data_IF_912467823631
#
_entry.id   IF_912467823631
#
_cell.length_a   1.000
_cell.length_b   1.000
_cell.length_c   1.000
_cell.angle_alpha   90.00
_cell.angle_beta   90.00
_cell.angle_gamma   90.00
#
_symmetry.space_group_name_H-M   'P 1'
#
loop_
_entity.id
_entity.type
_entity.pdbx_description
1 polymer ?
#
# COMPACT_ATOMS: atom_id res chain seq x y z
N UNK A 1 29.06 -17.34 23.41
CA UNK A 1 29.62 -16.65 21.98
C UNK A 1 28.66 -16.11 21.45
N UNK A 2 28.07 -15.32 21.36
CA UNK A 2 26.97 -13.50 21.06
C UNK A 2 26.38 -14.13 20.35
N UNK A 3 25.21 -14.52 20.27
CA UNK A 3 23.69 -14.60 19.71
C UNK A 3 23.53 -13.11 18.91
N UNK A 4 24.10 -12.07 19.16
CA UNK A 4 24.82 -10.39 18.97
C UNK A 4 25.12 -10.15 17.79
N UNK A 5 26.26 -10.66 16.88
CA UNK A 5 26.59 -10.52 15.86
C UNK A 5 26.14 -10.71 14.27
N UNK A 6 24.90 -11.71 14.27
CA UNK A 6 24.68 -12.08 12.99
C UNK A 6 23.75 -10.97 12.63
N UNK A 7 22.89 -9.59 13.97
CA UNK A 7 21.79 -9.05 13.58
C UNK A 7 22.82 -7.62 13.70
N UNK A 8 23.70 -7.54 13.79
CA UNK A 8 24.95 -6.26 14.03
C UNK A 8 25.29 -5.63 12.80
N UNK A 9 24.93 -6.63 11.99
CA UNK A 9 26.05 -6.12 10.76
C UNK A 9 25.10 -5.05 9.78
N UNK A 10 23.89 -4.92 9.94
CA UNK A 10 22.90 -4.04 9.21
C UNK A 10 22.89 -2.66 10.03
N UNK A 11 23.52 -2.20 10.89
CA UNK A 11 23.62 -0.93 11.99
C UNK A 11 24.70 -0.75 11.80
N UNK A 12 25.42 -0.65 10.37
CA UNK A 12 26.88 -0.23 10.67
C UNK A 12 27.13 0.35 8.89
N UNK A 13 26.37 0.82 8.38
CA UNK A 13 26.46 1.37 7.09
C UNK A 13 25.73 3.23 7.23
N UNK A 14 26.55 4.11 6.70
CA UNK A 14 25.85 5.50 6.94
C UNK A 14 23.93 4.97 6.13
N UNK A 15 23.05 5.59 6.08
CA UNK A 15 21.89 5.58 5.36
C UNK A 15 22.30 5.80 4.27
N UNK A 16 22.60 5.00 2.93
CA UNK A 16 22.06 5.39 1.41
C UNK A 16 20.70 5.40 1.88
N UNK A 17 19.72 6.12 1.66
CA UNK A 17 18.52 6.31 1.67
C UNK A 17 17.99 5.11 1.14
N UNK A 18 17.04 4.35 1.27
CA UNK A 18 16.68 3.60 0.34
C UNK A 18 15.64 4.30 -0.70
N UNK A 19 16.06 4.01 -1.49
CA UNK A 19 15.41 4.36 -3.12
C UNK A 19 14.60 3.66 -2.93
N UNK A 20 13.28 4.32 -1.80
CA UNK A 20 11.56 3.70 -2.21
C UNK A 20 11.51 3.65 -3.96
N UNK A 21 11.11 2.40 -4.58
CA UNK A 21 11.00 2.61 -5.92
C UNK A 21 10.30 3.58 -6.18
N UNK A 22 10.41 4.80 -6.64
CA UNK A 22 9.75 5.91 -6.93
C UNK A 22 8.35 5.42 -7.71
N UNK A 23 7.35 5.27 -6.34
CA UNK A 23 6.16 5.72 -6.75
C UNK A 23 5.99 6.46 -7.41
N UNK A 24 6.30 6.42 -8.90
CA UNK A 24 5.66 6.53 -9.95
C UNK A 24 4.00 7.00 -9.73
N UNK A 25 3.35 8.04 -9.74
CA UNK A 25 1.70 8.12 -9.66
C UNK A 25 1.47 7.45 -10.97
N UNK A 26 1.54 6.47 -11.68
CA UNK A 26 1.74 5.82 -12.62
C UNK A 26 0.27 5.55 -12.78
N UNK A 27 -0.62 6.05 -13.41
CA UNK A 27 -1.79 5.47 -13.64
C UNK A 27 -2.07 3.88 -14.15
N UNK A 28 -2.44 3.02 -13.32
CA UNK A 28 -2.98 1.48 -13.85
C UNK A 28 -4.09 1.80 -14.62
N UNK A 29 -3.06 1.45 -15.93
CA UNK A 29 -4.04 0.85 -16.99
C UNK A 29 -4.45 -0.46 -16.59
N UNK A 30 -5.73 -0.57 -16.44
CA UNK A 30 -6.44 -1.60 -17.08
C UNK A 30 -6.29 -3.14 -15.76
N UNK A 31 -6.94 -3.25 -14.80
CA UNK A 31 -8.25 -4.08 -14.57
C UNK A 31 -8.91 -3.73 -14.14
N UNK A 32 -10.50 -3.75 -14.00
CA UNK A 32 -11.30 -2.78 -13.06
C UNK A 32 -11.56 -4.23 -12.43
N UNK A 33 -11.01 -4.86 -11.22
CA UNK A 33 -11.49 -5.16 -10.45
C UNK A 33 -12.42 -3.65 -9.62
N UNK A 34 -13.44 -4.40 -9.10
CA UNK A 34 -14.43 -2.84 -8.21
C UNK A 34 -12.84 -2.97 -7.10
N UNK A 35 -12.50 -1.69 -7.00
CA UNK A 35 -12.06 -1.30 -5.70
C UNK A 35 -12.80 -1.99 -4.80
N UNK A 36 -12.59 -2.37 -3.53
CA UNK A 36 -13.51 -2.98 -2.42
C UNK A 36 -13.34 -1.55 -1.67
N UNK A 37 -14.46 -0.40 -2.09
CA UNK A 37 -14.90 0.62 -1.20
C UNK A 37 -15.35 -0.06 0.05
N UNK A 38 -13.95 -0.23 1.25
CA UNK A 38 -14.14 -0.28 2.71
C UNK A 38 -15.49 0.38 2.75
N UNK A 39 -16.63 -0.16 3.42
CA UNK A 39 -17.96 0.84 3.49
C UNK A 39 -17.68 1.71 4.47
N UNK A 40 -17.21 2.88 3.81
CA UNK A 40 -17.13 4.09 4.80
C UNK A 40 -18.53 4.02 5.52
N UNK A 41 -18.71 4.08 6.60
CA UNK A 41 -19.76 3.97 7.42
C UNK A 41 -20.57 5.15 7.11
N UNK A 42 -21.87 4.76 6.93
CA UNK A 42 -22.85 5.45 6.40
C UNK A 42 -23.10 6.68 7.67
N UNK A 43 -22.40 7.48 7.78
CA UNK A 43 -22.90 8.44 9.04
C UNK A 43 -24.00 9.30 8.71
N UNK A 44 -25.03 8.79 9.02
CA UNK A 44 -26.43 9.89 9.23
C UNK A 44 -26.06 11.50 8.24
N UNK A 45 -26.93 11.09 7.49
CA UNK A 45 -28.04 12.19 7.47
C UNK A 45 -29.53 11.85 7.93
N UNK A 46 -30.36 12.75 8.11
CA UNK A 46 -31.09 12.79 9.64
C UNK A 46 -32.19 10.70 9.05
N UNK A 47 -31.97 10.38 10.42
CA UNK A 47 -32.83 9.09 10.57
C UNK A 47 -32.75 8.41 9.28
N UNK A 48 -32.05 6.91 9.35
CA UNK A 48 -32.55 5.53 9.01
C UNK A 48 -33.13 5.41 7.77
N UNK A 49 -33.39 5.95 7.04
CA UNK A 49 -33.39 5.35 5.66
C UNK A 49 -31.70 4.83 4.78
N UNK A 50 -32.29 3.92 4.55
CA UNK A 50 -30.80 2.90 3.78
C UNK A 50 -30.31 4.08 2.44
N UNK A 51 -29.48 3.81 1.92
CA UNK A 51 -29.13 4.38 1.28
C UNK A 51 -29.47 3.69 -0.39
N UNK A 52 -30.26 3.64 -0.97
CA UNK A 52 -30.92 2.40 -1.77
C UNK A 52 -29.91 2.92 -3.19
N UNK A 53 -29.43 4.14 -3.52
CA UNK A 53 -28.82 4.60 -4.39
C UNK A 53 -27.76 4.11 -4.83
N UNK A 54 -26.84 3.70 -2.88
CA UNK A 54 -25.87 3.43 -3.48
C UNK A 54 -25.68 1.72 -2.95
N UNK A 55 -26.54 1.69 -2.74
CA UNK A 55 -27.06 -0.09 -2.38
C UNK A 55 -27.33 -0.81 -3.92
N UNK A 56 -27.82 0.04 -4.78
CA UNK A 56 -27.70 -0.46 -5.98
C UNK A 56 -26.48 -0.53 -6.72
N UNK A 57 -25.84 0.28 -6.62
CA UNK A 57 -24.32 0.44 -7.15
C UNK A 57 -23.81 -0.31 -6.74
N UNK A 58 -23.15 -0.66 -5.25
CA UNK A 58 -22.58 -1.86 -4.79
C UNK A 58 -23.44 -3.47 -5.51
N UNK A 59 -25.13 -3.60 -5.64
CA UNK A 59 -24.42 -4.48 -6.43
C UNK A 59 -24.92 -4.74 -8.12
N UNK A 60 -24.48 -3.50 -8.22
CA UNK A 60 -23.92 -3.44 -10.12
C UNK A 60 -25.27 -2.95 -10.57
N UNK A 61 -26.43 -2.83 -10.33
CA UNK A 61 -27.61 -2.15 -10.90
C UNK A 61 -27.74 -0.99 -11.18
N UNK A 62 -26.74 -0.25 -11.88
CA UNK A 62 -26.16 1.15 -12.36
C UNK A 62 -27.27 1.82 -12.56
N UNK A 63 -28.05 1.47 -13.47
CA UNK A 63 -29.23 1.93 -14.02
C UNK A 63 -29.91 2.52 -12.93
N UNK A 64 -30.66 1.20 -12.07
CA UNK A 64 -31.38 1.87 -10.80
C UNK A 64 -30.58 2.78 -10.12
N UNK A 65 -28.93 2.76 -9.42
CA UNK A 65 -28.51 3.53 -8.69
C UNK A 65 -28.31 5.18 -9.26
N UNK A 66 -28.50 5.13 -10.52
CA UNK A 66 -28.48 6.58 -11.56
C UNK A 66 -29.69 6.95 -11.63
N UNK A 67 -31.01 6.21 -11.71
CA UNK A 67 -32.40 6.75 -11.41
C UNK A 67 -32.72 7.46 -9.96
N UNK A 68 -32.25 6.84 -8.85
CA UNK A 68 -32.51 6.76 -7.62
C UNK A 68 -31.39 7.81 -7.08
N UNK A 69 -30.18 7.97 -7.44
CA UNK A 69 -29.07 9.15 -7.32
C UNK A 69 -29.72 10.52 -7.93
N UNK A 70 -30.20 10.13 -9.21
CA UNK A 70 -30.61 11.77 -9.77
C UNK A 70 -31.49 12.66 -9.18
N UNK A 71 -32.81 11.81 -8.73
CA UNK A 71 -33.53 11.77 -7.70
C UNK A 71 -33.00 12.75 -6.95
N UNK A 72 -32.62 11.88 -5.77
CA UNK A 72 -32.02 12.71 -4.17
C UNK A 72 -31.66 14.19 -4.41
N UNK A 73 -30.58 13.52 -6.08
CA UNK A 73 -29.57 15.25 -5.81
C UNK A 73 -30.63 16.14 -6.26
N UNK A 74 -31.38 16.10 -7.42
CA UNK A 74 -32.60 17.02 -7.76
C UNK A 74 -33.57 17.30 -6.75
N UNK A 75 -33.79 16.51 -6.05
CA UNK A 75 -35.22 16.59 -4.51
C UNK A 75 -34.63 17.10 -3.38
N UNK A 76 -33.45 16.55 -2.66
CA UNK A 76 -32.69 16.85 -1.74
C UNK A 76 -31.59 17.38 -1.87
N UNK A 77 -30.78 17.79 -2.76
CA UNK A 77 -29.54 18.71 -3.38
C UNK A 77 -28.52 17.65 -2.43
N UNK A 78 -28.77 16.02 -2.32
CA UNK A 78 -28.01 15.16 -1.43
C UNK A 78 -26.11 15.06 -2.38
N UNK A 79 -25.24 15.63 -1.63
CA UNK A 79 -24.05 15.59 -1.97
C UNK A 79 -23.13 14.45 -2.77
N UNK A 80 -23.34 13.48 -1.25
CA UNK A 80 -23.01 11.77 -1.80
C UNK A 80 -24.05 11.21 -3.29
N UNK A 81 -25.07 11.57 -3.24
CA UNK A 81 -26.00 11.04 -4.60
C UNK A 81 -25.35 12.19 -5.91
N UNK A 82 -24.93 13.59 -5.50
CA UNK A 82 -24.25 13.94 -6.52
C UNK A 82 -23.14 13.28 -7.05
N UNK A 83 -22.06 12.82 -5.53
CA UNK A 83 -20.73 12.23 -6.30
C UNK A 83 -21.30 11.48 -7.03
N UNK A 84 -22.05 10.26 -6.40
CA UNK A 84 -22.36 8.93 -7.06
C UNK A 84 -22.68 8.97 -8.43
N UNK A 85 -23.34 10.17 -8.57
CA UNK A 85 -23.68 10.55 -10.57
C UNK A 85 -22.06 10.88 -10.95
N UNK A 86 -21.91 11.45 -10.08
CA UNK A 86 -20.12 12.17 -11.32
C UNK A 86 -19.24 10.14 -11.35
N UNK A 87 -19.36 9.38 -10.34
CA UNK A 87 -18.83 8.19 -10.14
C UNK A 87 -19.61 7.49 -11.68
N UNK A 88 -20.40 7.43 -11.77
CA UNK A 88 -21.12 6.75 -12.79
C UNK A 88 -20.74 7.38 -14.20
N UNK A 89 -21.00 8.94 -14.20
CA UNK A 89 -20.43 8.86 -16.13
C UNK A 89 -19.26 9.20 -15.79
N UNK A 90 -18.17 9.00 -14.59
CA UNK A 90 -16.76 9.29 -14.19
C UNK A 90 -16.44 7.32 -15.38
N UNK A 91 -16.93 6.77 -14.86
CA UNK A 91 -16.82 5.41 -15.19
C UNK A 91 -17.29 4.32 -16.33
N UNK A 92 -18.60 5.10 -16.84
CA UNK A 92 -19.48 5.05 -18.11
C UNK A 92 -20.65 3.62 -17.51
N UNK A 93 -20.80 3.60 -16.10
CA UNK A 93 -21.47 2.70 -15.83
C UNK A 93 -22.93 2.96 -15.65
N UNK A 94 -23.64 2.39 -16.33
CA UNK A 94 -25.48 2.75 -16.31
C UNK A 94 -25.48 3.78 -17.62
N UNK A 95 -24.80 4.71 -17.78
CA UNK A 95 -24.48 6.03 -18.79
C UNK A 95 -23.37 6.36 -19.39
N UNK A 96 -23.33 6.63 -20.65
CA UNK A 96 -22.10 6.73 -21.56
C UNK A 96 -20.92 7.54 -20.72
N UNK A 97 -19.73 7.12 -20.69
CA UNK A 97 -19.05 7.97 -19.67
C UNK A 97 -19.06 9.15 -20.66
N UNK A 98 -18.75 10.32 -19.25
CA UNK A 98 -18.67 11.73 -19.99
C UNK A 98 -17.92 12.71 -19.00
N UNK A 99 -16.50 12.61 -18.70
CA UNK A 99 -15.52 13.26 -18.06
C UNK A 99 -16.19 14.68 -17.41
N UNK A 100 -16.75 15.45 -18.39
CA UNK A 100 -17.14 16.47 -18.29
C UNK A 100 -18.69 16.73 -16.80
N UNK A 101 -19.23 16.16 -17.58
CA UNK A 101 -20.64 16.04 -16.84
C UNK A 101 -20.02 15.27 -15.43
N UNK A 102 -19.43 14.02 -15.55
CA UNK A 102 -18.59 13.86 -13.96
C UNK A 102 -17.91 15.22 -13.30
N UNK A 103 -17.42 15.76 -13.72
CA UNK A 103 -16.60 16.76 -13.02
C UNK A 103 -18.14 17.81 -12.91
N UNK A 104 -18.84 18.50 -13.47
CA UNK A 104 -20.09 18.88 -12.98
C UNK A 104 -20.43 18.59 -11.60
N UNK A 105 -20.71 17.13 -11.57
CA UNK A 105 -21.43 16.69 -10.64
C UNK A 105 -20.63 16.68 -9.35
N UNK A 106 -19.12 16.25 -9.18
CA UNK A 106 -18.87 15.83 -8.42
C UNK A 106 -18.07 17.86 -7.65
N UNK A 107 -18.05 18.65 -9.29
CA UNK A 107 -18.51 20.08 -8.29
C UNK A 107 -19.36 20.32 -7.61
N UNK A 108 -20.23 20.35 -7.80
CA UNK A 108 -21.97 20.41 -6.94
C UNK A 108 -21.83 19.81 -5.56
N UNK A 109 -20.90 18.60 -5.47
CA UNK A 109 -21.15 17.67 -4.52
C UNK A 109 -19.98 18.46 -3.50
N UNK A 110 -18.80 18.69 -3.78
CA UNK A 110 -17.62 19.06 -3.24
C UNK A 110 -18.11 20.69 -2.61
N UNK A 111 -18.98 21.55 -3.35
CA UNK A 111 -19.52 23.02 -2.95
C UNK A 111 -20.45 22.54 -1.85
N UNK A 112 -20.73 21.78 -1.64
CA UNK A 112 -21.70 21.12 -0.51
C UNK A 112 -20.81 20.49 0.64
N UNK A 113 -19.61 20.27 0.40
CA UNK A 113 -18.36 19.70 1.64
C UNK A 113 -18.44 18.10 1.62
N UNK A 114 -18.90 17.84 0.43
CA UNK A 114 -18.25 16.39 0.31
C UNK A 114 -17.05 16.03 -0.44
N UNK A 115 -16.18 15.37 0.70
CA UNK A 115 -14.84 15.19 0.91
C UNK A 115 -14.53 14.12 0.05
N UNK A 116 -15.39 13.10 -0.95
CA UNK A 116 -15.22 11.84 -1.81
C UNK A 116 -15.16 12.93 -3.26
N UNK A 117 -15.91 13.84 -3.11
CA UNK A 117 -16.04 14.75 -4.23
C UNK A 117 -15.04 15.54 -4.67
N UNK A 118 -14.46 15.59 -3.54
CA UNK A 118 -13.28 16.83 -3.57
C UNK A 118 -11.89 15.98 -4.04
N UNK A 119 -11.69 14.57 -3.77
CA UNK A 119 -10.63 13.75 -3.97
C UNK A 119 -10.79 13.43 -5.79
N UNK A 120 -12.00 13.23 -5.91
CA UNK A 120 -12.55 12.62 -6.96
C UNK A 120 -12.18 14.12 -7.82
N UNK A 121 -12.55 15.20 -7.81
CA UNK A 121 -11.94 16.18 -8.44
C UNK A 121 -9.83 16.40 -8.53
N UNK A 122 -9.52 16.23 -7.51
CA UNK A 122 -8.19 16.37 -6.89
C UNK A 122 -7.91 15.31 -8.28
N UNK A 123 -8.24 14.14 -8.35
CA UNK A 123 -7.75 13.00 -9.31
C UNK A 123 -7.68 13.56 -10.28
N UNK A 124 -9.28 13.91 -10.91
CA UNK A 124 -9.41 14.51 -12.13
C UNK A 124 -8.47 15.70 -12.73
N UNK A 125 -7.87 16.30 -11.45
CA UNK A 125 -6.41 17.47 -11.86
C UNK A 125 -5.47 17.11 -12.20
N UNK A 126 -5.21 15.66 -11.79
CA UNK A 126 -4.03 15.09 -11.66
C UNK A 126 -3.93 14.69 -12.80
N UNK A 127 -5.13 13.85 -13.50
CA UNK A 127 -4.81 12.97 -14.93
C UNK A 127 -5.39 13.80 -16.42
N UNK A 128 -5.45 15.54 -16.03
CA UNK A 128 -6.12 15.67 -16.76
C UNK A 128 -7.61 15.72 -17.60
N UNK A 129 -8.36 14.67 -16.61
CA UNK A 129 -9.60 14.67 -17.00
C UNK A 129 -10.66 15.50 -16.78
N UNK A 130 -11.34 16.27 -17.74
CA UNK A 130 -12.43 17.37 -17.80
C UNK A 130 -11.52 18.79 -18.00
N UNK A 131 -10.28 18.84 -18.07
CA UNK A 131 -9.34 19.70 -18.13
C UNK A 131 -7.91 19.61 -18.06
N UNK A 132 -6.93 20.48 -18.09
CA UNK A 132 -5.59 20.37 -18.39
C UNK A 132 -5.12 19.74 -16.75
N UNK A 133 -4.06 19.27 -16.79
CA UNK A 133 -3.13 18.76 -15.69
C UNK A 133 -2.98 19.68 -15.18
N UNK A 134 -3.46 19.79 -13.63
CA UNK A 134 -2.87 20.22 -12.61
C UNK A 134 -2.34 20.13 -11.00
N UNK A 135 -1.32 19.80 -11.02
CA UNK A 135 -0.85 19.11 -10.04
C UNK A 135 -1.12 20.20 -8.67
N UNK A 136 -0.79 21.31 -8.74
CA UNK A 136 -0.98 22.48 -7.90
C UNK A 136 -2.89 22.27 -7.25
N UNK A 137 -3.45 22.20 -7.88
CA UNK A 137 -4.82 22.36 -7.72
C UNK A 137 -5.13 20.75 -6.90
N UNK A 138 -4.60 19.90 -7.91
CA UNK A 138 -5.14 18.54 -7.15
C UNK A 138 -4.44 18.49 -5.38
N UNK A 139 -3.32 19.01 -5.21
CA UNK A 139 -2.87 18.90 -4.15
C UNK A 139 -3.86 19.77 -3.13
N UNK A 140 -4.54 20.72 -3.34
CA UNK A 140 -5.35 21.69 -3.02
C UNK A 140 -6.71 20.98 -2.47
N UNK A 141 -6.85 20.24 -3.97
CA UNK A 141 -8.28 19.66 -3.38
C UNK A 141 -8.42 18.35 -2.26
N UNK A 142 -7.47 17.59 -2.64
CA UNK A 142 -6.50 16.86 -1.24
C UNK A 142 -6.63 17.58 0.14
N UNK A 143 -6.53 18.34 -0.40
CA UNK A 143 -6.12 19.20 1.07
C UNK A 143 -7.51 19.32 1.66
N UNK A 144 -8.10 19.78 1.08
CA UNK A 144 -9.63 20.12 1.67
C UNK A 144 -10.42 19.07 1.81
N UNK A 145 -10.21 17.56 0.91
CA UNK A 145 -10.43 16.38 1.72
C UNK A 145 -10.09 16.23 2.71
N UNK A 146 -8.90 15.73 3.01
CA UNK A 146 -7.95 15.88 4.13
C UNK A 146 -8.52 16.30 5.55
N UNK A 147 -9.19 17.42 4.91
CA UNK A 147 -9.51 18.51 6.25
C UNK A 147 -10.72 17.94 6.62
N UNK A 148 -11.73 17.86 5.71
CA UNK A 148 -12.65 16.80 6.06
C UNK A 148 -12.94 15.51 6.26
N UNK A 149 -11.48 14.70 6.93
CA UNK A 149 -11.42 13.43 7.31
C UNK A 149 -11.51 12.57 6.25
N UNK A 150 -11.37 12.69 4.67
CA UNK A 150 -10.86 11.33 3.57
C UNK A 150 -9.79 11.12 4.00
N UNK A 151 -9.61 9.80 4.11
CA UNK A 151 -8.57 8.76 4.28
C UNK A 151 -7.54 8.93 3.45
N UNK A 152 -8.32 8.49 1.75
CA UNK A 152 -7.24 8.23 0.77
C UNK A 152 -6.45 9.87 0.41
N UNK A 153 -7.24 10.87 0.78
CA UNK A 153 -6.91 12.23 0.30
C UNK A 153 -5.61 12.32 1.59
N UNK A 154 -5.49 11.89 2.26
CA UNK A 154 -4.93 12.31 3.81
C UNK A 154 -3.93 12.00 3.28
N UNK A 155 -3.43 10.18 3.10
CA UNK A 155 -2.65 9.17 2.64
C UNK A 155 -1.61 10.16 1.61
N UNK A 156 -2.36 10.18 0.60
CA UNK A 156 -1.45 10.86 -1.14
C UNK A 156 -1.33 12.16 -0.36
N UNK A 157 -1.73 13.06 0.25
CA UNK A 157 -1.08 14.22 0.52
C UNK A 157 0.07 14.49 1.80
N UNK A 158 -0.09 13.57 2.60
CA UNK A 158 1.18 12.45 3.46
C UNK A 158 2.61 12.66 2.54
N UNK A 159 2.23 11.69 1.35
CA UNK A 159 3.06 11.38 0.86
C UNK A 159 3.86 12.55 0.14
N UNK A 160 3.31 13.38 -0.47
CA UNK A 160 3.50 14.24 -1.27
C UNK A 160 4.55 15.64 0.17
N UNK A 161 3.83 15.65 1.12
CA UNK A 161 4.79 16.34 1.99
C UNK A 161 6.09 15.09 2.83
N UNK A 162 6.07 14.27 2.44
CA UNK A 162 6.94 13.31 2.73
C UNK A 162 8.24 13.29 1.37
N UNK A 163 7.82 13.08 -0.03
CA UNK A 163 8.61 13.67 -0.98
C UNK A 163 9.43 15.08 -0.98
N UNK A 164 8.53 15.74 -0.83
CA UNK A 164 8.63 17.19 -0.62
C UNK A 164 9.20 18.21 -1.96
N UNK A 165 8.48 16.90 -2.89
CA UNK A 165 8.71 17.54 -4.80
C UNK A 165 7.99 18.49 -4.64
N UNK A 166 6.70 18.56 -4.52
CA UNK A 166 5.59 19.84 -4.76
C UNK A 166 5.09 20.80 -3.68
N UNK A 167 5.27 20.52 -2.51
CA UNK A 167 5.35 21.23 -1.23
C UNK A 167 6.72 21.17 -0.28
N UNK A 168 7.33 21.83 0.39
CA UNK A 168 8.50 22.15 1.15
C UNK A 168 8.25 20.26 2.21
N UNK A 169 9.21 19.59 2.24
CA UNK A 169 9.21 18.35 3.35
C UNK A 169 9.00 18.76 4.71
N UNK A 170 7.69 18.21 4.65
CA UNK A 170 7.16 17.91 6.22
C UNK A 170 7.09 16.87 6.86
N UNK A 171 7.75 16.25 7.73
CA UNK A 171 6.78 14.62 8.44
C UNK A 171 6.07 14.89 9.28
N UNK A 172 6.53 16.27 9.97
CA UNK A 172 5.38 16.72 11.04
C UNK A 172 3.99 16.27 10.45
N UNK A 173 3.78 17.46 9.84
CA UNK A 173 2.13 17.50 8.99
C UNK A 173 2.13 16.29 8.14
N UNK A 174 3.18 15.31 7.62
CA UNK A 174 2.47 13.65 6.89
C UNK A 174 2.22 13.21 8.49
N UNK A 175 2.75 13.28 9.32
CA UNK A 175 2.22 12.03 9.99
C UNK A 175 1.20 12.44 10.95
N UNK A 176 0.46 13.57 10.88
CA UNK A 176 -1.02 14.11 11.28
C UNK A 176 -1.34 13.86 10.06
N UNK A 177 -1.11 13.83 9.18
CA UNK A 177 -2.26 13.81 7.63
C UNK A 177 -2.00 11.98 7.95
N UNK A 178 -1.14 11.00 8.01
CA UNK A 178 -0.93 9.94 8.12
C UNK A 178 -2.00 9.17 9.23
N UNK A 179 -1.90 9.92 10.46
CA UNK A 179 -3.05 9.09 11.60
C UNK A 179 -4.56 9.45 11.52
N UNK A 180 -4.69 10.42 10.21
CA UNK A 180 -6.07 10.42 9.97
C UNK A 180 -6.38 8.99 9.00
N UNK A 181 -5.58 8.94 8.22
CA UNK A 181 -5.72 7.63 7.19
C UNK A 181 -5.38 6.10 7.86
N UNK A 182 -4.50 6.30 8.87
CA UNK A 182 -4.25 5.33 10.09
C UNK A 182 -5.47 4.57 10.55
N UNK A 183 -6.18 5.44 10.81
CA UNK A 183 -7.29 5.56 12.13
C UNK A 183 -8.63 4.91 11.34
N UNK A 184 -8.53 5.06 10.39
CA UNK A 184 -9.82 5.09 8.89
C UNK A 184 -8.88 3.97 8.68
N UNK A 185 -8.24 3.28 9.38
CA UNK A 185 -7.83 1.24 8.58
C UNK A 185 -7.03 1.33 7.50
N UNK A 186 -6.46 2.48 6.85
CA UNK A 186 -5.58 2.44 5.74
C UNK A 186 -4.49 1.79 6.20
N UNK A 187 -4.01 0.40 5.66
CA UNK A 187 -2.50 0.04 6.24
C UNK A 187 -1.68 0.39 5.79
N UNK A 188 -1.43 0.96 4.45
CA UNK A 188 -0.49 2.01 4.02
C UNK A 188 0.03 3.04 4.81
N UNK A 189 -1.10 3.87 5.18
CA UNK A 189 -0.54 4.89 5.86
C UNK A 189 -0.61 3.89 7.71
N UNK A 190 -0.81 2.78 7.89
CA UNK A 190 -0.37 2.62 9.06
C UNK A 190 0.78 2.00 8.98
N UNK A 191 1.64 1.67 8.28
CA UNK A 191 3.09 1.41 7.73
C UNK A 191 3.59 2.81 7.98
N UNK A 192 3.11 3.34 6.99
CA UNK A 192 3.97 4.57 7.06
C UNK A 192 3.89 5.41 8.00
N UNK A 193 3.47 5.56 9.25
CA UNK A 193 3.23 6.05 10.33
C UNK A 193 3.71 5.21 11.36
N UNK A 194 3.69 4.05 10.99
CA UNK A 194 4.80 3.02 11.84
C UNK A 194 6.20 3.36 11.59
N UNK A 195 6.73 3.66 10.85
CA UNK A 195 7.72 4.02 10.14
C UNK A 195 8.77 5.39 10.65
N UNK A 196 7.50 5.97 10.65
CA UNK A 196 8.00 7.69 11.24
C UNK A 196 8.07 7.29 12.67
N UNK A 197 7.01 7.04 13.27
CA UNK A 197 7.67 6.71 15.02
C UNK A 197 8.70 5.90 15.21
N UNK A 198 8.92 4.59 14.47
CA UNK A 198 10.48 3.91 14.47
C UNK A 198 11.72 4.29 14.40
N UNK A 199 11.54 5.56 13.24
CA UNK A 199 12.81 6.61 13.18
C UNK A 199 12.74 8.17 13.80
N UNK A 200 11.80 8.11 14.38
CA UNK A 200 11.86 9.52 14.90
C UNK A 200 11.52 10.48 14.08
N UNK A 201 11.15 10.49 12.59
CA UNK A 201 10.93 12.18 12.14
C UNK A 201 9.37 12.36 11.84
N UNK A 202 9.52 13.42 12.35
CA UNK A 202 8.46 14.28 12.29
C UNK A 202 7.32 13.83 13.96
N UNK A 203 7.76 13.17 14.28
CA UNK A 203 7.06 12.46 15.50
C UNK A 203 8.27 12.03 16.40
N UNK A 204 7.86 12.24 18.08
CA UNK A 204 8.82 11.36 18.75
C UNK A 204 9.36 10.17 18.67
N UNK A 205 10.34 9.28 18.84
CA UNK A 205 10.49 8.32 18.34
C UNK A 205 9.99 7.20 19.54
N UNK A 206 8.97 6.61 19.11
CA UNK A 206 8.42 5.70 20.08
C UNK A 206 8.12 4.22 19.46
N UNK A 207 8.82 2.77 19.32
CA UNK A 207 8.59 1.75 19.20
C UNK A 207 7.32 0.81 19.44
N UNK A 208 7.28 0.98 20.08
CA UNK A 208 5.55 0.80 20.82
C UNK A 208 4.50 1.05 19.60
N UNK A 209 4.58 1.94 20.06
CA UNK A 209 3.59 2.49 19.14
C UNK A 209 3.78 2.20 17.03
N UNK A 210 5.29 2.02 16.91
CA UNK A 210 5.65 2.03 15.57
C UNK A 210 5.06 0.53 15.29
N UNK A 211 5.42 -0.50 16.40
CA UNK A 211 4.96 -2.10 16.31
C UNK A 211 3.47 -2.47 16.42
N UNK A 212 2.43 -1.86 17.20
CA UNK A 212 1.32 -1.49 17.63
C UNK A 212 0.89 -1.17 15.50
N UNK A 213 1.32 -0.05 15.20
CA UNK A 213 0.67 0.19 13.86
C UNK A 213 1.15 -0.88 13.19
N UNK A 214 2.53 -1.00 12.58
CA UNK A 214 2.90 -2.33 11.97
C UNK A 214 1.99 -3.50 12.19
N UNK A 215 1.47 -4.05 13.50
CA UNK A 215 0.80 -5.16 13.83
C UNK A 215 -0.70 -5.14 12.83
N UNK A 216 -1.05 -4.07 13.25
CA UNK A 216 -2.31 -3.52 12.84
C UNK A 216 -2.41 -3.80 10.89
N UNK A 217 -1.27 -3.00 10.19
CA UNK A 217 -1.41 -3.54 9.09
C UNK A 217 -0.76 -4.63 8.53
N UNK A 218 0.31 -5.76 9.40
CA UNK A 218 0.24 -6.87 9.05
C UNK A 218 -0.92 -7.54 8.86
N UNK A 219 -1.87 -7.20 10.04
CA UNK A 219 -3.17 -8.28 10.38
C UNK A 219 -3.85 -7.87 8.76
N UNK A 220 -3.71 -6.33 8.09
CA UNK A 220 -4.56 -5.99 7.03
C UNK A 220 -3.87 -6.62 5.57
N UNK A 221 -2.61 -7.82 5.64
CA UNK A 221 -2.29 -8.10 4.82
C UNK A 221 -1.30 -7.20 4.08
N UNK A 222 -0.83 -6.31 3.95
CA UNK A 222 0.79 -5.19 3.93
C UNK A 222 1.75 -6.25 4.23
N UNK A 223 2.69 -6.32 3.43
CA UNK A 223 3.85 -6.88 3.10
C UNK A 223 4.46 -6.75 3.95
N UNK A 224 5.08 -5.17 3.76
CA UNK A 224 6.27 -4.78 4.29
C UNK A 224 5.80 -4.39 6.02
N UNK A 225 4.64 -4.47 6.54
CA UNK A 225 4.67 -4.38 7.78
C UNK A 225 4.38 -5.94 8.14
N UNK A 226 4.07 -6.48 7.62
CA UNK A 226 4.35 -8.36 7.96
C UNK A 226 5.92 -8.15 8.56
N UNK A 227 6.78 -7.91 7.63
CA UNK A 227 8.46 -7.83 7.82
C UNK A 227 8.31 -6.91 8.85
N UNK A 228 8.19 -5.74 9.11
CA UNK A 228 8.81 -5.11 10.13
C UNK A 228 8.16 -5.67 11.82
N UNK A 229 7.27 -5.95 11.68
CA UNK A 229 6.47 -7.29 12.67
C UNK A 229 6.83 -8.10 13.02
N UNK A 230 7.56 -8.84 11.93
CA UNK A 230 8.15 -9.82 12.19
C UNK A 230 9.22 -10.07 12.44
N UNK A 231 10.34 -8.49 12.67
CA UNK A 231 11.53 -7.87 12.71
C UNK A 231 11.51 -7.95 14.21
N UNK A 232 10.61 -6.86 15.07
CA UNK A 232 10.40 -6.22 16.29
C UNK A 232 9.74 -7.50 16.79
N UNK A 233 9.22 -8.76 16.64
CA UNK A 233 8.57 -9.67 17.19
C UNK A 233 9.79 -10.39 17.14
N UNK A 234 10.96 -11.02 17.02
CA UNK A 234 11.75 -11.63 16.27
C UNK A 234 12.64 -11.22 17.40
N UNK A 235 13.53 -9.68 17.54
CA UNK A 235 14.58 -8.92 18.58
C UNK A 235 13.37 -9.22 19.89
N UNK A 236 12.14 -8.63 20.09
CA UNK A 236 11.61 -7.82 20.82
C UNK A 236 11.73 -6.35 21.10
N UNK A 237 11.72 -5.88 20.09
CA UNK A 237 11.71 -4.72 20.04
C UNK A 237 10.56 -3.98 19.99
N UNK A 238 10.21 -2.75 21.17
CA UNK A 238 8.60 -2.63 21.42
C UNK A 238 7.97 -3.52 21.25
N UNK A 239 7.72 -4.35 21.62
CA UNK A 239 6.93 -5.75 21.93
C UNK A 239 7.63 -7.41 22.29
N UNK A 240 6.79 -8.29 22.96
CA UNK A 240 7.61 -9.33 23.67
C UNK A 240 8.68 -9.75 22.77
N UNK A 241 9.35 -10.43 22.88
CA UNK A 241 9.75 -11.52 21.94
C UNK A 241 9.44 -12.63 21.72
N UNK A 242 8.90 -12.67 20.21
CA UNK A 242 7.70 -14.02 19.79
C UNK A 242 8.42 -14.90 18.82
N UNK A 243 9.60 -15.36 18.51
CA UNK A 243 10.23 -16.11 17.16
C UNK A 243 9.52 -16.52 16.74
N UNK A 244 8.64 -17.37 17.24
CA UNK A 244 7.77 -18.40 16.09
C UNK A 244 6.38 -17.37 15.71
N UNK A 245 6.32 -16.83 16.26
CA UNK A 245 4.97 -15.55 15.69
C UNK A 245 5.46 -14.93 14.06
N UNK A 246 7.20 -14.87 14.69
CA UNK A 246 8.30 -13.87 13.98
C UNK A 246 8.15 -14.61 12.60
N UNK A 247 8.63 -15.49 13.03
CA UNK A 247 8.31 -17.23 11.94
C UNK A 247 7.20 -17.19 10.93
N UNK A 248 6.21 -16.87 11.48
CA UNK A 248 5.38 -17.31 10.37
C UNK A 248 4.90 -15.76 9.52
N UNK A 249 4.78 -14.40 10.45
CA UNK A 249 4.96 -13.41 9.62
C UNK A 249 6.19 -13.45 8.44
N UNK A 250 7.16 -13.56 9.04
CA UNK A 250 8.22 -13.61 7.74
C UNK A 250 7.70 -14.49 6.60
N UNK A 251 7.16 -16.14 7.00
CA UNK A 251 6.62 -16.95 5.53
C UNK A 251 5.50 -16.63 4.94
N UNK A 252 4.40 -15.58 5.50
CA UNK A 252 3.38 -14.86 5.29
C UNK A 252 3.63 -13.91 4.19
N UNK A 253 4.86 -12.91 4.30
CA UNK A 253 5.07 -11.95 3.63
C UNK A 253 6.39 -12.70 2.55
N UNK A 254 6.92 -13.65 2.83
CA UNK A 254 8.14 -14.11 1.53
C UNK A 254 7.13 -14.95 0.37
N UNK A 255 5.81 -15.83 0.96
CA UNK A 255 4.73 -16.03 0.31
C UNK A 255 4.11 -15.19 -0.47
N UNK A 256 3.88 -13.85 -0.11
CA UNK A 256 3.35 -12.55 -1.10
C UNK A 256 4.71 -11.82 -1.69
N UNK A 257 5.86 -12.94 -1.95
CA UNK A 257 6.73 -12.31 -2.76
C UNK A 257 8.09 -11.06 -2.34
N UNK A 258 7.92 -10.43 -0.43
CA UNK A 258 8.93 -10.09 -0.56
C UNK A 258 9.62 -10.30 0.31
N UNK A 259 11.09 -9.80 -1.13
CA UNK A 259 12.68 -10.59 -1.23
C UNK A 259 13.00 -10.19 -0.07
N UNK A 260 13.06 -9.27 0.93
CA UNK A 260 13.23 -9.15 2.41
C UNK A 260 13.17 -10.61 3.17
N UNK A 261 11.89 -10.40 3.39
CA UNK A 261 11.25 -11.81 4.33
C UNK A 261 11.54 -13.24 3.80
N UNK A 262 11.95 -13.24 2.40
CA UNK A 262 12.40 -14.45 1.91
C UNK A 262 14.00 -14.36 2.39
N UNK A 263 14.80 -13.64 2.20
CA UNK A 263 15.97 -14.35 2.71
C UNK A 263 16.27 -13.85 4.22
N UNK A 264 15.31 -13.71 4.85
CA UNK A 264 15.72 -13.83 6.47
C UNK A 264 14.53 -14.66 6.55
N UNK A 265 13.67 -14.88 6.27
CA UNK A 265 12.84 -16.90 6.15
C UNK A 265 14.42 -17.79 5.69
N UNK A 266 14.77 -17.43 5.01
CA UNK A 266 16.33 -18.39 4.62
C UNK A 266 16.88 -18.30 5.97
N UNK A 267 17.19 -17.73 6.12
CA UNK A 267 18.47 -17.38 7.56
C UNK A 267 18.16 -18.33 8.36
N UNK A 268 16.93 -17.59 9.30
CA UNK A 268 15.89 -18.26 10.04
C UNK A 268 16.12 -20.23 10.23
N UNK A 269 15.65 -20.65 9.01
CA UNK A 269 15.72 -21.79 8.59
C UNK A 269 17.12 -22.48 8.79
N UNK A 270 17.92 -22.08 8.08
CA UNK A 270 19.19 -22.26 8.00
C UNK A 270 19.87 -22.57 9.47
N UNK A 271 19.71 -21.66 10.22
CA UNK A 271 19.99 -21.99 11.63
C UNK A 271 18.94 -22.42 12.73
N UNK A 272 18.03 -22.72 12.56
CA UNK A 272 17.16 -22.74 13.79
C UNK A 272 16.51 -21.88 14.14
N UNK A 273 16.38 -21.12 13.79
CA UNK A 273 15.84 -19.83 14.88
C UNK A 273 14.57 -19.49 15.37
N UNK A 274 14.01 -20.10 16.37
CA UNK A 274 12.54 -20.10 16.74
C UNK A 274 11.70 -21.67 16.12
N UNK A 275 12.56 -22.12 15.12
CA UNK A 275 12.11 -23.56 14.39
C UNK A 275 13.01 -24.15 14.15
N UNK A 276 12.47 -25.67 13.95
CA UNK A 276 13.63 -26.40 13.93
C UNK A 276 13.84 -26.13 12.12
N UNK A 277 15.61 -26.08 12.25
CA UNK A 277 16.40 -25.89 11.07
C UNK A 277 15.68 -27.01 9.63
N UNK A 278 15.97 -26.16 9.04
CA UNK A 278 15.31 -26.88 7.79
C UNK A 278 15.82 -26.69 6.33
N UNK A 279 17.60 -26.97 5.97
CA UNK A 279 18.31 -26.80 5.08
C UNK A 279 17.98 -26.53 3.67
N UNK A 280 17.09 -27.50 3.13
CA UNK A 280 16.46 -27.75 1.97
C UNK A 280 15.64 -26.08 1.61
N UNK A 281 14.29 -26.09 3.07
CA UNK A 281 13.53 -24.73 3.06
C UNK A 281 14.43 -23.37 2.55
N UNK A 282 15.50 -23.45 3.80
CA UNK A 282 16.33 -21.97 3.20
C UNK A 282 17.23 -22.17 2.21
N UNK A 283 17.63 -23.01 1.34
CA UNK A 283 18.27 -22.80 0.50
C UNK A 283 17.39 -22.67 -0.79
N UNK A 284 15.83 -23.31 -0.70
CA UNK A 284 15.10 -22.47 -1.35
C UNK A 284 14.66 -20.94 -1.72
N UNK A 285 14.46 -20.54 -0.46
CA UNK A 285 14.15 -19.47 -0.49
C UNK A 285 14.84 -18.10 -0.58
N UNK A 286 16.59 -18.80 -0.62
CA UNK A 286 17.77 -17.69 -0.78
C UNK A 286 17.77 -18.13 -2.26
N UNK A 287 17.13 -19.10 -3.03
CA UNK A 287 17.44 -19.09 -4.17
C UNK A 287 16.30 -17.78 -5.14
N UNK A 288 15.74 -17.64 -4.66
CA UNK A 288 14.18 -16.88 -4.28
C UNK A 288 14.73 -15.84 -4.50
N UNK A 289 15.08 -15.12 -3.23
CA UNK A 289 15.44 -14.04 -2.92
C UNK A 289 16.82 -13.62 -3.64
N UNK A 290 17.38 -14.54 -3.92
CA UNK A 290 18.47 -14.29 -4.87
C UNK A 290 18.20 -13.69 -6.59
N UNK A 291 16.84 -14.50 -6.93
CA UNK A 291 16.58 -14.48 -8.37
C UNK A 291 15.89 -12.83 -8.24
N UNK A 292 15.36 -12.25 -6.97
CA UNK A 292 14.75 -10.87 -6.78
C UNK A 292 15.80 -10.13 -6.74
N UNK A 293 17.08 -9.95 -6.23
CA UNK A 293 17.74 -9.03 -6.39
C UNK A 293 18.83 -9.20 -5.38
N UNK A 294 17.97 -9.63 -4.48
CA UNK A 294 18.65 -9.77 -2.51
C UNK A 294 20.36 -10.84 -2.84
N UNK A 295 20.95 -9.63 -1.84
CA UNK A 295 22.48 -10.11 -1.84
C UNK A 295 22.96 -10.82 -0.44
N UNK A 296 22.89 -11.99 -0.30
CA UNK A 296 23.55 -12.64 0.86
C UNK A 296 24.87 -13.53 1.09
N UNK A 297 25.93 -13.28 1.11
CA UNK A 297 27.06 -14.09 0.93
C UNK A 297 27.21 -15.39 1.77
N UNK A 298 27.04 -14.98 3.02
CA UNK A 298 27.35 -16.46 4.22
C UNK A 298 25.74 -17.43 3.70
N UNK A 299 24.37 -17.11 3.51
CA UNK A 299 23.56 -18.06 2.92
C UNK A 299 23.73 -18.00 1.12
N UNK A 300 24.57 -17.74 0.83
CA UNK A 300 25.06 -18.44 -0.53
C UNK A 300 25.93 -19.61 -0.43
N UNK A 301 26.97 -19.05 0.37
CA UNK A 301 27.85 -20.33 0.51
C UNK A 301 27.05 -21.09 1.70
N UNK A 302 26.03 -21.32 2.72
CA UNK A 302 25.57 -22.03 2.79
C UNK A 302 24.77 -22.91 2.08
N UNK A 303 23.87 -22.38 1.05
CA UNK A 303 23.74 -23.30 -0.59
C UNK A 303 24.57 -23.84 -0.92
N UNK A 304 25.94 -23.44 -1.39
CA UNK A 304 26.88 -24.25 -2.05
C UNK A 304 27.43 -25.44 -1.34
N UNK A 305 27.61 -25.27 -0.07
CA UNK A 305 27.92 -26.29 1.05
C UNK A 305 27.28 -27.86 1.24
N UNK A 306 25.26 -27.72 0.77
CA UNK A 306 24.67 -28.52 0.71
C UNK A 306 25.16 -29.63 0.13
N UNK A 307 24.77 -31.29 0.06
CA UNK A 307 24.59 -32.17 -0.49
C UNK A 307 24.06 -31.85 -1.72
N UNK A 308 24.70 -32.61 -2.48
CA UNK A 308 23.77 -32.72 -4.27
C UNK A 308 22.67 -32.95 -4.25
N UNK A 309 22.06 -33.91 -3.46
CA UNK A 309 20.62 -34.16 -3.64
C UNK A 309 19.58 -32.97 -2.84
N UNK A 310 20.08 -32.11 -1.58
CA UNK A 310 19.16 -31.60 -0.30
C UNK A 310 19.34 -30.32 -1.99
N UNK A 311 20.66 -29.66 -2.45
CA UNK A 311 20.37 -28.73 -3.34
C UNK A 311 19.60 -29.45 -4.30
N UNK A 312 19.65 -29.94 -4.98
CA UNK A 312 19.26 -30.48 -6.36
C UNK A 312 17.46 -29.98 -5.78
N UNK A 313 16.78 -30.50 -5.15
CA UNK A 313 15.61 -30.35 -4.52
C UNK A 313 15.40 -29.09 -3.65
N UNK A 314 16.25 -28.02 -3.54
CA UNK A 314 15.60 -26.86 -3.34
C UNK A 314 15.68 -25.94 -4.33
N UNK A 315 16.40 -26.31 -5.70
CA UNK A 315 16.36 -25.61 -6.87
C UNK A 315 15.44 -26.33 -7.62
N UNK A 316 14.52 -27.32 -7.58
CA UNK A 316 13.50 -27.97 -8.16
C UNK A 316 12.10 -26.98 -7.65
N UNK A 317 12.17 -26.75 -5.74
CA UNK A 317 11.29 -26.22 -5.33
C UNK A 317 11.15 -24.90 -5.49
N UNK A 318 12.15 -24.06 -5.85
CA UNK A 318 12.57 -22.59 -5.96
C UNK A 318 11.97 -22.44 -7.41
N UNK A 319 12.38 -22.82 -8.76
CA UNK A 319 12.33 -23.04 -10.01
C UNK A 319 11.08 -22.65 -10.22
N UNK A 320 9.78 -22.04 -9.60
CA UNK A 320 8.60 -21.78 -10.38
C UNK A 320 8.52 -20.23 -10.17
N UNK A 321 9.06 -20.02 -8.85
CA UNK A 321 9.18 -18.70 -8.54
C UNK A 321 10.25 -17.87 -9.39
N UNK A 322 11.44 -18.38 -9.50
CA UNK A 322 12.29 -18.11 -10.26
C UNK A 322 12.10 -17.35 -11.97
N UNK A 323 11.71 -18.54 -12.23
CA UNK A 323 10.92 -18.35 -13.73
C UNK A 323 10.15 -17.16 -13.15
N UNK A 324 9.12 -16.83 -12.41
CA UNK A 324 8.08 -15.92 -12.82
C UNK A 324 9.22 -14.54 -11.96
N UNK A 325 9.87 -14.48 -11.48
CA UNK A 325 10.98 -13.32 -11.42
C UNK A 325 11.49 -12.88 -12.49
N UNK A 326 11.80 -13.87 -13.67
CA UNK A 326 12.79 -13.87 -14.36
C UNK A 326 11.42 -12.97 -15.40
N UNK A 327 11.08 -13.66 -15.34
CA UNK A 327 10.07 -13.31 -16.72
C UNK A 327 9.44 -11.55 -16.38
N UNK A 328 9.18 -11.27 -15.36
CA UNK A 328 9.10 -10.24 -14.98
C UNK A 328 9.61 -9.09 -15.11
N UNK A 329 11.23 -9.47 -14.76
CA UNK A 329 11.89 -8.06 -15.22
C UNK A 329 12.41 -8.36 -16.68
N UNK A 330 12.90 -9.52 -17.39
CA UNK A 330 12.40 -9.11 -18.69
C UNK A 330 11.73 -8.42 -19.52
N UNK A 331 10.02 -8.38 -19.24
CA UNK A 331 9.12 -7.86 -19.63
C UNK A 331 9.11 -6.25 -19.08
N UNK A 332 9.84 -5.81 -18.04
CA UNK A 332 10.22 -4.63 -17.54
C UNK A 332 11.09 -3.84 -18.30
N UNK A 333 11.97 -4.79 -18.77
CA UNK A 333 13.14 -4.13 -19.84
C UNK A 333 12.86 -4.09 -21.08
N UNK A 334 11.88 -4.89 -21.47
CA UNK A 334 11.32 -4.02 -23.00
C UNK A 334 10.56 -3.27 -22.64
N UNK A 335 9.81 -2.95 -21.50
CA UNK A 335 8.70 -1.70 -21.73
C UNK A 335 9.71 -0.51 -21.40
N UNK A 336 11.62 -0.57 -20.92
CA UNK A 336 11.47 0.43 -20.80
C UNK A 336 12.80 0.78 -21.72
N UNK A 337 12.90 -0.22 -22.47
CA UNK A 337 13.64 0.07 -23.82
C UNK A 337 12.62 0.51 -24.89
N UNK A 338 11.19 0.24 -24.98
CA UNK A 338 10.33 1.07 -26.23
C UNK A 338 9.99 2.20 -25.84
N UNK A 339 10.85 2.81 -24.45
CA UNK A 339 10.31 4.14 -24.23
C UNK A 339 10.83 4.98 -25.45
N UNK A 340 10.16 5.81 -26.10
CA UNK A 340 11.00 6.66 -27.34
C UNK A 340 11.77 7.57 -26.38
N UNK A 341 13.13 8.03 -26.67
CA UNK A 341 13.78 8.98 -26.85
C UNK A 341 12.95 10.27 -26.56
N UNK A 342 13.20 11.10 -25.20
CA UNK A 342 11.97 12.49 -25.51
C UNK A 342 13.62 13.40 -25.43
#
# INVERSE_FOLDING_TARGET
>A
MTLTAVFAVAQGQPATTPQHPQSKLVPRKGSATPAQTTPVAATAGNGNEPDLAFGAFQRGRYITAFGLATQRALDRKDPKSMTLLGELYANGLGVPQDDKKAAEWYHLAAARGDPSAMFALAIFSLEGRAGPRDRQKSAQLMADAAKLGHPIAAYDLALLYIEGQLFPQDFSHAAELLRVAANAGNPQAQYALGTLYKEGRGVPKDLHEAVRLFSLAALADEADAQVEYAIALFNGAGVDRNQQLAVAYFRKAALSGNPIAQDRLATILANGFGVKANPVEAAKWRLISKAAGETDLPLDEFVSKLDPKSRAQAEDEARPWVDSIQRTLAANEHARGAAPAK
#
